data_IF_967426043253
#
_entry.id   IF_967426043253
#
_cell.length_a   1.000
_cell.length_b   1.000
_cell.length_c   1.000
_cell.angle_alpha   90.00
_cell.angle_beta   90.00
_cell.angle_gamma   90.00
#
_symmetry.space_group_name_H-M   'P 1'
#
loop_
_entity.id
_entity.type
_entity.pdbx_description
1 polymer ?
#
# COMPACT_ATOMS: atom_id res chain seq x y z
N UNK A 1 -7.51 13.78 13.70
CA UNK A 1 -7.57 13.26 12.52
C UNK A 1 -6.78 14.23 11.43
N UNK A 2 -5.76 14.41 10.34
CA UNK A 2 -5.13 14.46 9.20
C UNK A 2 -5.72 13.67 7.90
N UNK A 3 -6.08 14.48 6.69
CA UNK A 3 -5.84 13.76 5.62
C UNK A 3 -5.08 14.16 4.68
N UNK A 4 -4.38 13.05 3.95
CA UNK A 4 -3.19 13.41 3.66
C UNK A 4 -3.73 12.79 1.91
N UNK A 5 -2.91 13.80 0.80
CA UNK A 5 -3.67 13.49 -0.68
C UNK A 5 -2.11 13.09 -1.55
N UNK A 6 -1.07 12.91 -0.75
CA UNK A 6 0.53 12.22 -1.58
C UNK A 6 1.13 11.56 -0.56
N UNK A 7 2.09 10.96 -1.45
CA UNK A 7 2.63 9.96 -0.83
C UNK A 7 4.26 11.16 0.19
N UNK A 8 4.06 12.46 -0.38
CA UNK A 8 5.27 14.02 -0.06
C UNK A 8 4.31 14.13 1.15
N UNK A 9 3.02 14.18 0.92
CA UNK A 9 2.25 14.61 2.23
C UNK A 9 2.59 13.60 3.47
N UNK A 10 2.38 12.50 3.13
CA UNK A 10 3.07 11.30 4.27
C UNK A 10 3.72 10.86 4.63
N UNK A 11 5.33 11.55 3.67
CA UNK A 11 6.48 11.46 4.84
C UNK A 11 6.63 12.78 5.53
N UNK A 12 6.51 13.84 4.92
CA UNK A 12 6.28 14.84 5.68
C UNK A 12 5.63 15.15 7.26
N UNK A 13 4.62 14.64 7.01
CA UNK A 13 3.75 14.22 8.55
C UNK A 13 3.81 12.76 9.20
N UNK A 14 4.69 11.92 8.67
CA UNK A 14 5.28 10.76 9.49
C UNK A 14 6.53 11.16 9.90
N UNK A 15 7.19 11.65 9.20
CA UNK A 15 8.77 12.62 9.68
C UNK A 15 8.67 13.14 10.73
N UNK A 16 7.76 14.07 10.63
CA UNK A 16 7.35 14.89 11.81
C UNK A 16 6.63 14.05 13.44
N UNK A 17 6.06 13.23 13.02
CA UNK A 17 5.95 12.41 14.21
C UNK A 17 7.07 11.68 14.58
N UNK A 18 7.80 11.20 14.11
CA UNK A 18 8.89 10.34 14.56
C UNK A 18 9.60 11.17 14.59
N UNK A 19 10.18 12.29 14.39
CA UNK A 19 11.14 13.12 15.43
C UNK A 19 10.71 13.87 16.66
N UNK A 20 9.27 13.90 16.85
CA UNK A 20 8.69 14.42 18.01
C UNK A 20 8.14 13.66 18.87
N UNK A 21 8.59 12.10 18.77
CA UNK A 21 7.76 11.34 19.39
C UNK A 21 6.13 11.14 19.29
N UNK A 22 5.52 11.44 18.39
CA UNK A 22 3.81 11.78 18.29
C UNK A 22 3.94 10.49 17.79
N UNK A 23 2.74 9.38 18.87
CA UNK A 23 2.49 8.32 18.38
C UNK A 23 0.96 8.64 16.84
N UNK A 24 1.11 7.82 15.90
CA UNK A 24 0.47 7.68 14.99
C UNK A 24 -0.05 6.47 14.79
N UNK A 25 -0.91 6.55 13.68
CA UNK A 25 -1.58 5.35 12.56
C UNK A 25 -2.15 6.01 11.35
N UNK A 26 -1.45 5.32 10.21
CA UNK A 26 -2.13 5.60 8.91
C UNK A 26 -2.96 4.52 8.90
N UNK A 27 -4.03 5.55 8.29
CA UNK A 27 -5.71 4.50 8.04
C UNK A 27 -6.07 4.64 6.15
N UNK A 28 -6.12 3.83 5.87
CA UNK A 28 -6.56 3.72 4.35
C UNK A 28 -8.30 3.72 4.33
N UNK A 29 -8.45 2.74 4.03
CA UNK A 29 -9.85 2.67 3.60
C UNK A 29 -10.82 2.56 4.60
N UNK A 30 -10.26 1.58 6.04
CA UNK A 30 -10.78 1.20 7.27
C UNK A 30 -11.85 0.07 7.42
N UNK A 31 -11.47 -0.91 6.16
CA UNK A 31 -12.15 -1.70 6.03
C UNK A 31 -11.85 -2.69 6.45
N UNK A 32 -10.59 -2.89 7.28
CA UNK A 32 -9.92 -4.05 7.96
C UNK A 32 -9.33 -3.58 9.59
N UNK A 33 -10.18 -2.54 10.41
CA UNK A 33 -9.49 -2.19 11.62
C UNK A 33 -10.88 -1.73 12.24
N UNK A 34 -10.60 -2.35 13.36
CA UNK A 34 -11.67 -2.54 14.66
C UNK A 34 -11.20 -1.12 15.76
N UNK A 35 -11.84 -0.45 15.91
CA UNK A 35 -11.17 0.96 16.94
C UNK A 35 -11.83 0.82 18.27
N UNK A 36 -11.15 0.74 19.24
CA UNK A 36 -11.71 0.48 20.63
C UNK A 36 -12.59 2.14 20.79
N UNK A 37 -13.82 1.76 21.40
CA UNK A 37 -14.33 2.99 22.36
C UNK A 37 -14.06 4.38 22.56
N UNK A 38 -12.70 3.79 23.91
CA UNK A 38 -12.08 5.06 23.88
C UNK A 38 -10.56 5.72 22.98
N UNK A 39 -11.16 5.43 21.72
CA UNK A 39 -10.65 5.76 20.07
C UNK A 39 -9.20 5.72 20.17
N UNK A 40 -8.25 6.34 19.30
CA UNK A 40 -7.02 6.16 19.47
C UNK A 40 -5.98 7.53 20.09
N UNK A 41 -5.16 6.76 20.84
CA UNK A 41 -3.91 7.75 21.38
C UNK A 41 -2.92 8.16 20.67
N UNK A 42 -3.10 9.67 19.73
CA UNK A 42 -2.18 9.87 19.11
C UNK A 42 -2.59 10.67 17.30
N UNK A 43 -1.82 10.48 16.67
CA UNK A 43 -2.51 10.99 15.74
C UNK A 43 -3.55 10.32 14.40
N UNK A 44 -3.87 10.23 13.53
CA UNK A 44 -4.48 9.41 12.77
C UNK A 44 -4.37 9.98 11.30
N UNK A 45 -3.65 9.20 10.57
CA UNK A 45 -3.68 9.81 9.28
C UNK A 45 -4.01 8.86 8.35
N UNK A 46 -5.51 9.54 7.84
CA UNK A 46 -6.03 8.98 6.42
C UNK A 46 -5.57 9.30 5.20
N UNK A 47 -5.07 8.34 4.67
CA UNK A 47 -4.53 8.25 3.70
C UNK A 47 -5.42 8.68 2.28
N UNK A 48 -5.48 9.22 1.69
CA UNK A 48 -6.11 9.68 0.17
C UNK A 48 -5.10 9.59 -0.73
N UNK A 49 -4.00 9.58 -0.36
CA UNK A 49 -2.92 9.51 -2.16
C UNK A 49 -3.89 8.43 -2.76
N UNK A 50 -3.98 8.60 -3.89
CA UNK A 50 -4.65 7.94 -5.18
C UNK A 50 -4.25 7.62 -6.27
N UNK A 51 -2.86 8.31 -6.34
CA UNK A 51 -2.58 8.48 -8.14
C UNK A 51 -2.09 6.73 -8.32
N UNK A 52 -2.90 6.38 -9.41
CA UNK A 52 -2.50 5.24 -10.41
C UNK A 52 -2.11 5.82 -11.86
N UNK A 53 -1.12 4.85 -12.51
CA UNK A 53 -0.40 5.44 -13.54
C UNK A 53 -0.06 3.23 -14.32
N UNK A 54 -0.77 3.15 -15.42
CA UNK A 54 -0.52 2.03 -16.32
C UNK A 54 0.59 2.27 -17.44
N UNK A 55 1.53 1.39 -17.36
CA UNK A 55 2.51 1.25 -18.38
C UNK A 55 1.99 0.00 -19.15
N UNK A 56 1.19 -0.07 -20.08
CA UNK A 56 0.83 -1.01 -20.97
C UNK A 56 1.51 -1.58 -21.85
N UNK A 57 2.74 -0.82 -22.33
CA UNK A 57 3.71 -1.02 -23.01
C UNK A 57 4.88 -1.16 -22.23
N UNK A 58 5.06 -1.74 -21.39
CA UNK A 58 6.01 -2.41 -20.44
C UNK A 58 6.15 -4.05 -20.58
N UNK A 59 7.54 -4.42 -20.64
CA UNK A 59 7.14 -6.20 -20.55
C UNK A 59 7.78 -6.78 -19.56
N UNK A 60 6.78 -7.00 -18.79
CA UNK A 60 5.50 -7.12 -18.72
C UNK A 60 4.72 -5.70 -18.29
N UNK A 61 3.80 -5.95 -18.58
CA UNK A 61 2.96 -4.80 -18.35
C UNK A 61 2.82 -4.12 -16.52
N UNK A 62 2.69 -3.04 -16.48
CA UNK A 62 2.92 -3.11 -15.05
C UNK A 62 1.39 -1.61 -14.24
N UNK A 63 0.74 -1.54 -13.27
CA UNK A 63 0.45 -0.71 -12.64
C UNK A 63 0.92 -0.40 -11.53
N UNK A 64 1.98 1.23 -11.28
CA UNK A 64 1.96 1.75 -10.10
C UNK A 64 0.87 2.69 -9.78
N UNK A 65 0.90 2.70 -8.32
CA UNK A 65 -0.37 2.79 -7.35
C UNK A 65 0.27 3.37 -6.22
N UNK A 66 -0.31 5.13 -5.61
CA UNK A 66 -0.06 5.21 -4.24
C UNK A 66 -0.87 4.18 -3.41
N UNK A 67 0.00 4.35 -2.50
CA UNK A 67 -0.86 3.69 -1.37
C UNK A 67 -2.31 3.54 -0.91
N UNK A 68 -2.77 4.89 -1.19
CA UNK A 68 -4.09 5.29 -0.39
C UNK A 68 -5.18 4.54 -1.63
N UNK A 69 -4.57 4.10 -2.78
CA UNK A 69 -5.48 3.81 -4.27
C UNK A 69 -6.41 2.22 -3.55
N UNK A 70 -7.82 2.78 -4.01
CA UNK A 70 -8.14 1.51 -3.94
C UNK A 70 -8.10 0.40 -4.56
N UNK A 71 -7.92 -0.67 -3.53
CA UNK A 71 -7.38 -2.16 -4.73
C UNK A 71 -8.32 -2.86 -5.94
N UNK A 72 -9.65 -2.65 -5.43
CA UNK A 72 -10.91 -3.14 -6.51
C UNK A 72 -10.87 -2.12 -7.59
N UNK A 73 -10.78 -0.73 -7.22
CA UNK A 73 -11.25 -0.30 -8.37
C UNK A 73 -9.68 0.03 -9.31
N UNK A 74 -8.28 0.39 -8.86
CA UNK A 74 -7.04 -0.97 -9.53
C UNK A 74 -7.28 -1.30 -10.50
N UNK A 75 -7.74 -2.95 -9.54
CA UNK A 75 -7.98 -4.03 -10.48
C UNK A 75 -9.48 -3.98 -11.31
N UNK A 76 -10.35 -3.13 -11.19
CA UNK A 76 -11.32 -3.17 -12.30
C UNK A 76 -10.81 -2.16 -13.52
N UNK A 77 -9.83 -0.92 -13.28
CA UNK A 77 -9.29 -0.07 -14.41
C UNK A 77 -8.25 -1.45 -15.21
N UNK A 78 -7.39 -2.26 -14.54
CA UNK A 78 -6.69 -3.04 -15.45
C UNK A 78 -7.44 -3.68 -16.52
N UNK A 79 -8.53 -4.28 -16.05
CA UNK A 79 -9.49 -4.81 -16.68
C UNK A 79 -9.68 -4.53 -17.87
N UNK A 80 -10.67 -2.88 -17.78
CA UNK A 80 -10.70 -1.89 -19.08
C UNK A 80 -9.72 -1.69 -19.79
N UNK A 81 -8.16 -1.91 -19.25
CA UNK A 81 -6.98 -1.71 -20.35
C UNK A 81 -7.05 -2.95 -21.04
N UNK A 82 -7.64 -4.40 -20.74
CA UNK A 82 -7.42 -5.35 -21.35
C UNK A 82 -6.22 -5.95 -20.85
N UNK A 83 -6.24 -5.72 -19.45
CA UNK A 83 -4.88 -6.30 -18.63
C UNK A 83 -5.74 -7.01 -17.71
N UNK A 84 -4.61 -8.73 -17.43
CA UNK A 84 -5.10 -9.73 -16.41
C UNK A 84 -4.11 -9.75 -15.23
N UNK A 85 -4.46 -10.02 -13.87
CA UNK A 85 -3.92 -10.78 -12.81
C UNK A 85 -4.35 -9.72 -11.54
N UNK A 86 -5.33 -9.28 -12.16
CA UNK A 86 -5.87 -8.55 -10.20
C UNK A 86 -7.53 -8.60 -10.48
N UNK A 87 -7.31 -10.21 -10.91
CA UNK A 87 -9.02 -10.44 -10.75
C UNK A 87 -9.49 -10.54 -9.50
N UNK A 88 -8.36 -11.44 -8.61
CA UNK A 88 -8.74 -11.91 -7.19
C UNK A 88 -8.84 -10.56 -6.45
N UNK A 89 -8.38 -9.19 -6.71
CA UNK A 89 -8.78 -8.00 -5.88
C UNK A 89 -9.68 -7.18 -6.11
N UNK A 90 -10.50 -7.65 -7.03
CA UNK A 90 -11.89 -7.12 -7.45
C UNK A 90 -13.03 -6.75 -6.70
N UNK A 91 -12.83 -7.57 -5.85
CA UNK A 91 -14.34 -7.69 -4.59
C UNK A 91 -13.61 -7.51 -3.20
N UNK A 92 -12.15 -6.71 -3.14
CA UNK A 92 -11.13 -7.06 -1.97
C UNK A 92 -11.28 -5.63 -1.33
N UNK A 93 -12.75 -5.12 -0.45
CA UNK A 93 -12.30 -3.92 -0.33
C UNK A 93 -10.89 -3.19 0.88
N UNK A 94 -10.51 -2.03 -0.01
CA UNK A 94 -9.42 -1.40 1.22
C UNK A 94 -8.83 -0.90 0.12
N UNK A 95 -7.20 -0.67 0.56
CA UNK A 95 -6.49 0.29 0.00
C UNK A 95 -5.20 -0.80 -0.34
N UNK A 96 -4.38 0.00 -1.20
CA UNK A 96 -3.30 -1.11 -1.95
C UNK A 96 -1.87 -1.01 -0.91
N UNK A 97 -1.94 0.19 -0.25
CA UNK A 97 -1.01 0.19 1.11
C UNK A 97 -1.31 -0.93 2.20
N UNK A 98 -3.13 -0.94 2.53
CA UNK A 98 -3.44 -2.37 3.27
C UNK A 98 -3.46 -3.41 2.98
N UNK A 99 -3.21 -3.39 1.88
CA UNK A 99 -2.98 -4.90 0.56
C UNK A 99 -2.06 -5.59 0.53
N UNK A 100 -0.79 -4.36 0.70
CA UNK A 100 0.47 -4.99 0.90
C UNK A 100 1.11 -5.47 2.33
N UNK A 101 0.24 -4.71 3.53
CA UNK A 101 0.45 -4.86 4.58
C UNK A 101 0.11 -6.02 5.10
N UNK A 102 -0.60 -6.53 4.46
CA UNK A 102 -2.05 -7.71 4.90
C UNK A 102 -1.62 -8.92 4.08
N UNK A 103 -0.59 -8.67 2.91
CA UNK A 103 -0.73 -9.70 1.88
C UNK A 103 -2.03 -10.44 2.06
N UNK A 104 -2.92 -9.48 1.29
CA UNK A 104 -4.18 -9.54 0.77
C UNK A 104 -4.17 -10.65 -0.23
N UNK A 105 -5.34 -11.40 -0.46
CA UNK A 105 -5.49 -12.04 -1.47
C UNK A 105 -7.01 -12.88 -1.13
N UNK A 106 -6.97 -13.54 -2.74
CA UNK A 106 -8.32 -14.48 -2.69
C UNK A 106 -8.42 -15.22 -4.17
N UNK A 107 -9.26 -15.98 -3.87
CA UNK A 107 -9.49 -16.35 -5.38
C UNK A 107 -8.10 -17.54 -6.07
N UNK A 108 -7.08 -17.63 -4.83
CA UNK A 108 -5.46 -17.93 -5.76
C UNK A 108 -4.91 -16.73 -6.27
N UNK A 109 -5.11 -16.03 -5.74
CA UNK A 109 -4.04 -14.62 -6.27
C UNK A 109 -4.15 -13.79 -5.06
N UNK A 110 -2.68 -13.03 -4.35
CA UNK A 110 -2.34 -12.40 -3.52
C UNK A 110 -1.42 -11.83 -3.95
N UNK A 111 -1.21 -10.41 -3.43
CA UNK A 111 -0.03 -9.58 -3.56
C UNK A 111 0.91 -9.56 -3.77
N UNK A 112 1.52 -11.02 -3.07
CA UNK A 112 3.13 -11.15 -2.91
C UNK A 112 3.72 -12.10 -4.82
N UNK A 113 2.05 -12.28 -5.36
CA UNK A 113 2.42 -13.06 -6.51
C UNK A 113 2.51 -12.18 -8.01
N UNK A 114 1.66 -10.65 -7.36
CA UNK A 114 2.15 -9.53 -8.62
C UNK A 114 2.95 -8.33 -8.28
N UNK A 115 3.52 -8.16 -7.02
CA UNK A 115 4.24 -7.12 -6.38
C UNK A 115 5.55 -7.32 -7.04
N UNK A 116 6.04 -6.58 -7.96
CA UNK A 116 7.53 -5.85 -8.26
C UNK A 116 7.84 -5.43 -6.95
N UNK A 117 7.70 -4.27 -6.48
CA UNK A 117 8.08 -3.75 -5.37
C UNK A 117 7.27 -2.57 -4.78
N UNK A 118 7.68 -2.33 -3.82
CA UNK A 118 6.71 -1.46 -2.76
C UNK A 118 7.79 -0.51 -2.42
N UNK A 119 7.24 0.94 -2.76
CA UNK A 119 8.24 1.78 -2.06
C UNK A 119 7.64 2.28 -0.66
N UNK A 120 9.04 1.62 0.50
CA UNK A 120 8.68 2.02 2.16
C UNK A 120 9.45 3.52 2.96
N UNK A 121 8.72 3.99 3.39
CA UNK A 121 9.27 5.20 3.98
C UNK A 121 9.41 4.26 5.41
N UNK A 122 10.32 5.04 5.96
CA UNK A 122 11.07 4.29 7.66
C UNK A 122 12.09 5.35 7.78
N UNK A 123 12.37 5.06 9.58
CA UNK A 123 13.47 5.91 10.16
C UNK A 123 14.80 5.40 9.01
N UNK A 124 16.01 6.06 8.48
CA UNK A 124 17.06 5.89 8.68
C UNK A 124 17.92 5.97 9.67
N UNK A 125 17.74 6.93 10.76
CA UNK A 125 18.65 7.06 11.49
C UNK A 125 17.36 6.82 13.26
N UNK A 126 17.89 6.05 14.47
CA UNK A 126 17.42 5.81 15.36
C UNK A 126 17.74 7.27 16.35
N UNK A 127 18.74 8.06 16.06
CA UNK A 127 19.13 9.11 17.14
C UNK A 127 18.63 10.30 16.52
N UNK A 128 19.04 10.64 14.95
CA UNK A 128 17.83 11.64 14.44
C UNK A 128 16.61 11.81 13.99
N UNK A 129 15.81 10.39 13.48
CA UNK A 129 14.62 10.18 13.25
C UNK A 129 14.47 10.76 12.18
N UNK A 130 15.44 10.90 11.07
CA UNK A 130 15.43 11.02 9.67
C UNK A 130 14.79 10.09 8.94
N UNK A 131 13.63 10.15 8.16
CA UNK A 131 12.95 9.23 7.35
C UNK A 131 13.60 9.37 6.10
N UNK A 132 13.59 8.03 5.11
CA UNK A 132 14.20 8.14 4.16
C UNK A 132 13.50 7.05 3.16
N UNK A 133 13.07 6.91 1.77
CA UNK A 133 12.41 5.82 1.18
C UNK A 133 13.66 4.50 0.06
N UNK A 134 12.70 3.62 0.53
CA UNK A 134 14.06 2.12 0.27
C UNK A 134 12.60 1.32 -0.65
N UNK A 135 13.08 1.03 -1.70
CA UNK A 135 12.21 -0.23 -2.70
C UNK A 135 12.57 -1.28 -1.86
N UNK A 136 11.00 -1.58 -1.62
CA UNK A 136 11.50 -3.28 -1.22
C UNK A 136 10.88 -4.49 -2.08
N UNK A 137 11.58 -5.24 -2.39
CA UNK A 137 11.31 -6.17 -3.09
C UNK A 137 9.75 -7.42 -2.34
N UNK A 138 9.54 -8.33 -3.03
CA UNK A 138 8.56 -9.43 -2.22
C UNK A 138 9.12 -10.18 -0.78
N UNK A 139 10.60 -10.39 -1.53
CA UNK A 139 11.44 -11.12 -0.61
C UNK A 139 11.98 -10.50 0.66
N UNK A 140 11.66 -9.36 0.54
CA UNK A 140 12.42 -8.13 1.63
C UNK A 140 11.11 -8.00 2.37
N UNK A 141 9.57 -8.21 1.59
CA UNK A 141 8.48 -7.73 2.79
C UNK A 141 8.31 -9.46 3.38
N UNK A 142 9.03 -10.55 2.83
CA UNK A 142 8.75 -11.76 3.66
C UNK A 142 7.44 -12.34 4.15
N UNK A 143 6.65 -12.27 2.54
CA UNK A 143 5.37 -12.50 2.88
C UNK A 143 4.44 -14.07 3.18
N UNK A 144 3.66 -14.46 4.28
CA UNK A 144 3.08 -15.32 4.28
C UNK A 144 1.80 -15.27 4.46
N UNK A 145 0.69 -16.10 4.72
CA UNK A 145 -0.84 -16.39 4.67
C UNK A 145 -1.38 -14.94 5.38
N UNK A 146 -2.05 -14.13 4.81
CA UNK A 146 -2.27 -12.67 5.70
C UNK A 146 -1.17 -11.60 6.27
N UNK A 147 -0.17 -12.00 6.03
CA UNK A 147 0.67 -11.40 6.90
C UNK A 147 2.15 -10.75 5.82
N UNK A 148 3.15 -9.69 6.45
CA UNK A 148 3.91 -9.62 5.64
C UNK A 148 4.99 -8.93 6.91
N UNK A 149 6.10 -8.48 6.66
CA UNK A 149 7.54 -8.18 7.70
C UNK A 149 6.26 -6.66 8.16
N UNK A 150 6.12 -5.49 7.32
CA UNK A 150 5.51 -4.65 7.64
C UNK A 150 4.29 -4.25 8.94
N UNK A 151 3.52 -5.60 8.95
CA UNK A 151 2.44 -6.02 9.95
C UNK A 151 3.28 -6.85 11.30
N UNK A 152 4.64 -7.03 11.49
CA UNK A 152 5.19 -7.68 12.25
C UNK A 152 5.89 -6.43 13.11
N UNK A 153 6.42 -5.19 12.39
CA UNK A 153 6.99 -3.77 12.44
C UNK A 153 5.98 -3.08 12.07
N UNK A 154 4.52 -2.89 12.72
CA UNK A 154 3.70 -2.24 13.10
C UNK A 154 4.49 -0.57 13.50
N UNK A 155 3.90 0.54 12.68
CA UNK A 155 4.04 1.48 13.03
C UNK A 155 5.95 2.29 12.69
N UNK A 156 6.72 1.75 12.31
CA UNK A 156 8.11 1.69 11.58
C UNK A 156 8.07 1.85 10.08
N UNK A 157 7.23 1.58 9.89
CA UNK A 157 7.42 1.12 7.53
C UNK A 157 6.08 1.64 7.36
N UNK A 158 6.34 2.46 6.30
CA UNK A 158 5.17 2.99 5.84
C UNK A 158 5.43 3.05 4.41
N UNK A 159 4.10 2.51 3.56
CA UNK A 159 3.87 2.03 2.30
C UNK A 159 3.39 3.34 1.42
N UNK A 160 4.49 3.77 1.27
CA UNK A 160 4.00 4.92 0.08
C UNK A 160 3.53 4.90 -1.54
N UNK A 161 4.14 3.95 -2.24
CA UNK A 161 3.13 3.50 -3.23
C UNK A 161 3.81 2.14 -3.98
N UNK A 162 3.24 1.33 -4.56
CA UNK A 162 3.62 -0.18 -5.30
C UNK A 162 3.41 0.14 -6.46
N UNK A 163 4.25 -1.06 -7.09
CA UNK A 163 4.63 -1.54 -8.77
C UNK A 163 4.28 -2.80 -8.55
N UNK A 164 3.00 -3.09 -9.63
CA UNK A 164 2.61 -4.70 -9.97
C UNK A 164 2.64 -5.01 -11.15
N UNK A 165 2.97 -5.94 -11.20
CA UNK A 165 3.12 -6.82 -12.66
C UNK A 165 1.72 -7.16 -13.06
N UNK A 166 0.98 -7.31 -14.26
CA UNK A 166 0.29 -7.33 -14.96
C UNK A 166 0.46 -8.06 -16.39
N UNK A 167 -0.65 -8.97 -16.94
CA UNK A 167 -0.84 -9.54 -18.20
C UNK A 167 -1.25 -8.95 -19.56
N UNK A 168 -0.73 -8.97 -20.58
CA UNK A 168 -1.42 -8.71 -21.14
C UNK A 168 -2.87 -9.66 -21.64
N UNK A 169 -3.97 -8.89 -21.71
CA UNK A 169 -5.40 -10.38 -21.74
C UNK A 169 -6.47 -9.39 -22.75
N UNK A 170 -7.14 -10.18 -23.24
CA UNK A 170 -8.10 -9.48 -24.03
C UNK A 170 -9.49 -8.97 -23.08
N UNK A 171 -9.98 -8.08 -23.05
CA UNK A 171 -11.04 -7.63 -22.68
C UNK A 171 -12.92 -8.57 -22.25
N UNK A 172 -12.77 -9.24 -21.53
CA UNK A 172 -13.79 -9.79 -21.94
C UNK A 172 -15.08 -9.57 -21.58
N UNK A 173 -16.27 -9.23 -22.83
CA UNK A 173 -16.92 -8.23 -22.74
C UNK A 173 -17.73 -9.20 -21.99
#
# INVERSE_FOLDING_TARGET
LIEVQSSEEIEALVSLCWRNNIPFFILGGGSNVLVSDRGVRGLVILNRARQVRFDIQAQPPTVWAESGANLGLVARQAALHGLAGLEWAAGIPGTLGGAVVGNAGAHGGDVAGNLIVAEILQPVDDMTRESGRENWSPEKLAFTYRSSLLKQRFGNSIVLSVLLRLEQSTPQV
#
